data_IF_444554623233
#
_entry.id   IF_444554623233
#
_cell.length_a   1.000
_cell.length_b   1.000
_cell.length_c   1.000
_cell.angle_alpha   90.00
_cell.angle_beta   90.00
_cell.angle_gamma   90.00
#
_symmetry.space_group_name_H-M   'P 1'
#
loop_
_entity.id
_entity.type
_entity.pdbx_description
1 polymer ?
#
# COMPACT_ATOMS: atom_id res chain seq x y z
N UNK A 1 2.43 -45.24 -7.82
CA UNK A 1 3.43 -44.89 -7.03
C UNK A 1 2.89 -43.46 -6.33
N UNK A 2 2.94 -43.33 -4.99
CA UNK A 2 2.10 -42.02 -4.45
C UNK A 2 3.76 -40.96 -4.21
N UNK A 3 3.61 -39.67 -5.30
CA UNK A 3 4.86 -39.06 -5.00
C UNK A 3 4.70 -38.49 -3.64
N UNK A 4 5.84 -38.25 -2.89
CA UNK A 4 5.19 -37.08 -1.46
C UNK A 4 5.28 -36.21 -1.72
N UNK A 5 4.14 -35.22 -1.05
CA UNK A 5 3.68 -34.09 -1.22
C UNK A 5 4.92 -32.98 0.06
N UNK A 6 5.51 -32.18 -0.76
CA UNK A 6 6.33 -31.72 0.58
C UNK A 6 6.28 -30.00 -0.33
N UNK A 7 6.86 -28.75 0.52
CA UNK A 7 6.84 -27.57 0.35
C UNK A 7 7.52 -27.01 1.25
N UNK A 8 8.94 -26.55 0.62
CA UNK A 8 10.26 -25.90 1.13
C UNK A 8 9.79 -24.84 1.90
N UNK A 9 10.77 -24.61 2.77
CA UNK A 9 10.54 -23.53 4.39
C UNK A 9 10.61 -22.33 3.87
N UNK A 10 12.06 -21.82 2.91
CA UNK A 10 12.54 -20.65 2.66
C UNK A 10 11.89 -20.34 1.49
N UNK A 11 11.38 -19.03 1.31
CA UNK A 11 11.42 -18.46 -0.25
C UNK A 11 12.04 -18.15 -0.95
N UNK A 12 12.13 -17.57 -2.33
CA UNK A 12 13.25 -17.60 -3.12
C UNK A 12 13.17 -16.14 -3.21
N UNK A 13 12.06 -15.63 -3.33
CA UNK A 13 11.92 -13.63 -2.94
C UNK A 13 10.64 -13.37 -1.60
N UNK A 14 10.87 -12.18 -1.21
CA UNK A 14 10.21 -11.97 -0.46
C UNK A 14 9.62 -10.40 -0.02
N UNK A 15 8.51 -10.34 0.44
CA UNK A 15 8.59 -8.73 0.47
C UNK A 15 9.36 -8.01 0.90
N UNK A 16 9.27 -6.45 1.31
CA UNK A 16 10.41 -5.29 1.43
C UNK A 16 9.84 -4.61 2.04
N UNK A 17 9.76 -3.84 2.94
CA UNK A 17 8.75 -2.70 3.82
C UNK A 17 9.57 -1.60 3.20
N UNK A 18 8.22 -0.45 2.98
CA UNK A 18 8.64 0.32 1.98
C UNK A 18 7.84 1.72 2.14
N UNK A 19 8.26 2.56 2.30
CA UNK A 19 7.57 3.73 1.88
C UNK A 19 7.30 4.31 0.28
N UNK A 20 5.71 4.62 0.31
CA UNK A 20 5.57 4.83 -1.18
C UNK A 20 4.31 6.20 -1.01
N UNK A 21 4.52 7.27 -2.10
CA UNK A 21 3.81 8.58 -2.30
C UNK A 21 2.34 7.86 -2.60
N UNK A 22 1.14 8.38 -2.38
CA UNK A 22 -0.57 8.20 -2.06
C UNK A 22 -0.33 8.64 -4.26
N UNK A 23 -1.04 7.72 -4.66
CA UNK A 23 -0.71 7.48 -6.13
C UNK A 23 0.06 6.67 -6.92
N UNK A 24 0.96 6.36 -6.47
CA UNK A 24 2.24 5.72 -6.65
C UNK A 24 2.25 3.98 -6.59
N UNK A 25 2.36 3.51 -7.80
CA UNK A 25 2.28 1.96 -7.77
C UNK A 25 3.67 1.23 -6.51
N UNK A 26 3.76 0.31 -6.52
CA UNK A 26 4.52 -0.29 -5.43
C UNK A 26 3.90 -1.76 -5.62
N UNK A 27 5.10 -2.56 -6.23
CA UNK A 27 5.32 -4.01 -6.49
C UNK A 27 5.62 -4.91 -5.12
N UNK A 28 5.18 -5.76 -4.16
CA UNK A 28 5.58 -6.58 -3.33
C UNK A 28 6.00 -7.79 -3.64
N UNK A 29 7.35 -7.98 -4.09
CA UNK A 29 7.65 -9.29 -4.60
C UNK A 29 7.67 -10.53 -4.00
N UNK A 30 6.92 -11.69 -4.64
CA UNK A 30 6.87 -12.93 -3.89
C UNK A 30 7.11 -13.91 -4.37
N UNK A 31 8.32 -15.08 -4.47
CA UNK A 31 8.37 -16.09 -5.19
C UNK A 31 8.39 -17.25 -3.98
N UNK A 32 7.21 -18.24 -4.49
CA UNK A 32 7.17 -19.14 -3.32
C UNK A 32 8.57 -20.04 -3.18
N UNK A 33 8.92 -20.75 -2.06
CA UNK A 33 9.94 -22.17 -2.22
C UNK A 33 9.22 -23.02 -3.02
N UNK A 34 10.45 -24.06 -3.42
CA UNK A 34 9.98 -25.56 -4.39
C UNK A 34 8.94 -26.13 -3.36
N UNK A 35 8.19 -26.34 -4.18
CA UNK A 35 7.05 -27.59 -3.51
C UNK A 35 6.77 -28.71 -4.79
N UNK A 36 5.69 -29.58 -4.23
CA UNK A 36 5.08 -30.46 -5.30
C UNK A 36 3.75 -31.22 -4.34
N UNK A 37 2.71 -30.87 -4.92
CA UNK A 37 2.41 -30.00 -6.49
C UNK A 37 2.93 -28.14 -6.04
N UNK A 38 2.84 -27.76 -7.36
CA UNK A 38 3.33 -26.52 -7.04
C UNK A 38 2.30 -25.49 -6.53
N UNK A 39 3.50 -24.84 -5.25
CA UNK A 39 2.10 -23.97 -4.29
C UNK A 39 1.48 -22.78 -5.06
N UNK A 40 0.62 -22.41 -4.57
CA UNK A 40 -0.23 -20.97 -4.80
C UNK A 40 0.01 -20.27 -3.64
N UNK A 41 0.00 -19.01 -4.46
CA UNK A 41 -0.01 -17.80 -3.92
C UNK A 41 -1.19 -17.49 -3.24
N UNK A 42 -1.08 -16.73 -1.93
CA UNK A 42 -2.13 -16.26 -1.54
C UNK A 42 -1.57 -14.78 -0.62
N UNK A 43 -2.38 -13.40 -0.69
CA UNK A 43 -1.42 -12.56 0.03
C UNK A 43 -2.77 -12.40 1.00
N UNK A 44 -1.59 -11.35 2.25
CA UNK A 44 -2.58 -10.68 3.54
C UNK A 44 -2.06 -9.94 3.87
N UNK A 45 -3.21 -8.99 4.09
CA UNK A 45 -3.06 -7.29 5.08
C UNK A 45 -3.54 -7.59 6.47
N UNK A 46 -2.74 -7.40 7.14
CA UNK A 46 -2.62 -7.17 8.85
C UNK A 46 -3.23 -8.23 9.36
N UNK A 47 -3.03 -9.46 9.06
CA UNK A 47 -3.48 -10.87 8.93
C UNK A 47 -4.47 -11.66 8.33
N UNK A 48 -5.66 -10.20 7.81
CA UNK A 48 -6.56 -10.49 6.58
C UNK A 48 -6.05 -11.11 5.62
N UNK A 49 -6.58 -12.40 5.09
CA UNK A 49 -7.16 -12.71 3.10
C UNK A 49 -7.10 -11.79 2.66
N UNK A 50 -6.71 -11.24 1.47
CA UNK A 50 -6.77 -10.58 0.67
C UNK A 50 -7.64 -11.03 -0.68
N UNK A 51 -8.57 -11.48 -0.85
CA UNK A 51 -8.82 -11.67 -2.66
C UNK A 51 -9.41 -11.03 -2.98
N UNK A 52 -7.95 -11.26 -4.33
CA UNK A 52 -7.71 -10.81 -5.65
C UNK A 52 -8.51 -11.34 -6.44
N UNK A 53 -9.01 -10.59 -7.46
CA UNK A 53 -9.21 -11.10 -8.74
C UNK A 53 -8.18 -11.97 -9.23
N UNK A 54 -8.17 -13.32 -9.56
CA UNK A 54 -7.26 -13.91 -10.60
C UNK A 54 -7.29 -13.38 -11.73
N UNK A 55 -6.25 -13.15 -12.42
CA UNK A 55 -5.90 -12.68 -13.77
C UNK A 55 -6.19 -13.75 -14.99
N UNK A 56 -6.19 -15.13 -14.21
CA UNK A 56 -6.37 -15.99 -15.10
C UNK A 56 -8.05 -16.39 -14.88
N UNK A 57 -8.92 -16.51 -14.44
CA UNK A 57 -10.17 -16.48 -14.26
C UNK A 57 -10.79 -18.35 -13.66
N UNK A 58 -9.70 -18.60 -13.34
CA UNK A 58 -9.57 -20.02 -12.66
C UNK A 58 -10.53 -20.43 -11.47
N UNK A 59 -10.72 -19.15 -10.81
CA UNK A 59 -11.40 -19.17 -9.57
C UNK A 59 -12.83 -18.42 -9.16
N UNK A 60 -14.02 -18.93 -9.37
CA UNK A 60 -14.88 -18.85 -8.85
C UNK A 60 -14.89 -18.33 -7.49
N UNK A 61 -14.35 -16.91 -6.78
CA UNK A 61 -13.90 -16.43 -5.94
C UNK A 61 -14.67 -15.28 -5.56
N UNK A 62 -15.94 -15.37 -5.35
CA UNK A 62 -16.77 -14.14 -4.17
C UNK A 62 -16.29 -13.16 -4.37
N UNK A 63 -16.98 -12.34 -5.30
CA UNK A 63 -17.20 -10.87 -4.76
C UNK A 63 -17.03 -10.30 -3.38
N UNK A 64 -16.31 -10.99 -2.77
CA UNK A 64 -16.14 -10.35 -1.22
C UNK A 64 -15.81 -9.02 -1.36
N UNK A 65 -16.85 -8.41 -0.39
CA UNK A 65 -17.60 -6.75 -0.54
C UNK A 65 -15.95 -5.97 -0.02
N UNK A 66 -14.74 -6.33 -0.74
CA UNK A 66 -13.78 -5.95 -0.21
C UNK A 66 -13.20 -4.82 -1.08
N UNK A 67 -13.05 -3.78 -0.98
CA UNK A 67 -12.69 -2.31 -1.75
C UNK A 67 -11.45 -2.26 -2.15
N UNK A 68 -10.58 -3.72 -2.80
CA UNK A 68 -8.92 -3.55 -2.82
C UNK A 68 -8.91 -3.42 -4.57
N UNK A 69 -9.94 -2.47 -4.89
CA UNK A 69 -9.53 -2.52 -6.67
C UNK A 69 -8.86 -2.12 -6.87
N UNK A 70 -7.65 -1.61 -6.35
CA UNK A 70 -6.27 -1.28 -6.63
C UNK A 70 -5.30 -2.06 -6.63
N UNK A 71 -5.81 -3.26 -5.86
CA UNK A 71 -5.03 -4.61 -5.97
C UNK A 71 -4.64 -6.43 -7.04
N UNK A 72 -3.60 -6.52 -6.97
CA UNK A 72 -3.36 -7.36 -8.57
C UNK A 72 -2.34 -7.98 -8.44
N UNK A 73 -3.02 -9.46 -8.41
CA UNK A 73 -1.61 -10.61 -8.25
C UNK A 73 -0.99 -10.79 -9.53
N UNK A 74 0.06 -10.66 -9.84
CA UNK A 74 0.95 -11.20 -10.92
C UNK A 74 1.27 -12.50 -10.76
N UNK A 75 1.34 -12.62 -12.13
CA UNK A 75 1.52 -14.15 -12.44
C UNK A 75 2.93 -14.92 -11.75
N UNK A 76 3.65 -13.86 -11.28
CA UNK A 76 4.85 -14.99 -10.59
C UNK A 76 4.47 -14.87 -9.11
N UNK A 77 3.73 -14.42 -8.64
CA UNK A 77 2.39 -14.47 -7.24
C UNK A 77 3.15 -13.11 -6.23
N UNK A 78 3.39 -11.99 -6.88
CA UNK A 78 3.91 -10.84 -6.81
C UNK A 78 2.67 -9.85 -6.66
N UNK A 79 2.86 -9.41 -5.53
CA UNK A 79 1.55 -8.10 -5.40
C UNK A 79 1.70 -6.98 -6.16
N UNK A 80 1.10 -6.56 -6.55
CA UNK A 80 0.73 -5.10 -7.51
C UNK A 80 0.22 -3.74 -6.66
N UNK A 81 0.04 -2.70 -6.30
CA UNK A 81 -0.68 -2.26 -6.02
C UNK A 81 -0.63 -0.89 -6.82
N UNK A 82 -1.64 -0.36 -8.18
CA UNK A 82 -1.54 -0.08 -9.15
C UNK A 82 -1.52 1.50 -8.28
N UNK A 83 -2.48 2.07 -7.93
CA UNK A 83 -3.02 3.24 -7.45
C UNK A 83 -2.59 3.05 -5.75
N UNK A 84 -1.87 3.75 -4.95
CA UNK A 84 -1.83 3.44 -3.55
C UNK A 84 -2.29 4.93 -2.95
N UNK A 85 -3.39 4.44 -1.69
CA UNK A 85 -3.87 5.00 -0.61
C UNK A 85 -3.69 5.33 0.26
N UNK A 86 -3.96 6.02 1.40
CA UNK A 86 -3.08 6.26 2.85
C UNK A 86 -4.12 4.67 3.43
N UNK A 87 -5.30 4.43 3.26
CA UNK A 87 -5.55 3.01 3.12
C UNK A 87 -5.10 1.85 3.22
N UNK A 88 -4.43 1.88 2.45
CA UNK A 88 -3.36 0.95 1.98
C UNK A 88 -1.95 0.58 2.67
N UNK A 89 -1.76 1.75 3.84
CA UNK A 89 -0.75 1.34 4.57
C UNK A 89 -1.14 0.10 5.49
N UNK A 90 -0.13 -0.57 6.12
CA UNK A 90 0.11 -1.88 6.43
C UNK A 90 1.13 -3.17 6.82
N UNK A 91 0.85 -4.51 7.04
CA UNK A 91 1.57 -5.36 7.31
C UNK A 91 1.40 -6.09 5.94
N UNK A 92 1.90 -6.37 4.95
CA UNK A 92 1.81 -7.60 3.84
C UNK A 92 2.34 -8.98 3.87
N UNK A 93 2.16 -9.69 4.07
CA UNK A 93 2.33 -11.18 4.26
C UNK A 93 2.15 -12.35 3.19
N UNK A 94 2.71 -12.39 2.61
CA UNK A 94 2.53 -13.69 1.15
C UNK A 94 2.44 -15.27 2.18
N UNK A 95 1.38 -15.41 1.50
CA UNK A 95 1.21 -17.73 2.17
C UNK A 95 2.10 -18.37 0.86
N UNK A 96 2.59 -18.94 0.82
CA UNK A 96 2.53 -20.04 -0.04
C UNK A 96 2.22 -21.78 0.38
N UNK A 97 0.70 -22.11 -0.23
CA UNK A 97 0.01 -23.19 -0.13
C UNK A 97 0.22 -23.99 -1.15
N UNK A 98 0.34 -25.41 -0.24
CA UNK A 98 -0.17 -26.90 -0.89
C UNK A 98 -0.84 -27.63 -0.07
N UNK A 99 -1.27 -28.94 -0.69
CA UNK A 99 -1.60 -29.89 0.34
C UNK A 99 -1.00 -30.22 0.98
N UNK A 100 0.64 -30.31 0.99
CA UNK A 100 1.71 -30.62 2.27
C UNK A 100 1.16 -29.58 3.80
N UNK A 101 1.30 -28.26 3.03
CA UNK A 101 1.45 -27.46 4.02
C UNK A 101 1.18 -25.76 3.52
N UNK A 102 0.73 -24.74 4.86
CA UNK A 102 1.03 -23.68 4.46
C UNK A 102 2.42 -23.15 5.01
N UNK A 103 3.02 -21.97 4.21
CA UNK A 103 3.88 -21.21 4.87
C UNK A 103 4.16 -19.93 4.63
N UNK A 104 4.36 -18.87 5.38
CA UNK A 104 4.50 -17.16 5.58
C UNK A 104 5.59 -17.18 5.57
N UNK A 105 5.91 -15.71 4.63
CA UNK A 105 6.99 -14.56 4.71
C UNK A 105 6.94 -13.72 6.14
N UNK A 106 7.83 -13.44 6.25
CA UNK A 106 7.62 -12.37 7.20
C UNK A 106 7.08 -10.71 7.19
N UNK A 107 6.34 -10.49 7.69
CA UNK A 107 5.51 -9.36 7.36
C UNK A 107 6.50 -7.69 6.75
N UNK A 108 5.96 -7.39 5.42
CA UNK A 108 6.68 -6.18 4.70
C UNK A 108 5.46 -4.94 5.39
N UNK A 109 5.91 -4.00 6.17
CA UNK A 109 5.65 -2.49 6.62
C UNK A 109 4.75 -1.64 5.14
N UNK A 110 3.95 -1.54 4.60
CA UNK A 110 3.70 -0.71 3.49
C UNK A 110 3.20 0.96 4.02
N UNK A 111 4.05 2.08 3.93
CA UNK A 111 3.98 3.46 4.57
C UNK A 111 3.54 4.04 3.37
N UNK A 112 1.96 4.30 2.99
CA UNK A 112 1.44 5.17 1.95
C UNK A 112 1.42 6.72 2.51
N UNK A 113 2.11 7.61 2.23
CA UNK A 113 2.37 9.39 2.51
C UNK A 113 1.61 9.77 1.57
N UNK A 114 1.35 11.59 1.79
CA UNK A 114 1.41 12.89 0.85
C UNK A 114 2.19 13.21 1.49
N UNK A 115 2.91 13.99 0.27
CA UNK A 115 3.91 15.56 0.71
C UNK A 115 2.95 16.93 1.52
N UNK A 116 3.30 17.26 2.63
CA UNK A 116 2.59 18.13 3.37
C UNK A 116 2.87 19.53 2.50
N UNK A 117 1.42 20.08 1.77
CA UNK A 117 1.25 21.53 0.79
C UNK A 117 1.32 22.51 2.14
N UNK A 118 1.82 23.85 1.65
CA UNK A 118 1.67 24.71 2.34
C UNK A 118 0.21 24.95 2.02
N UNK A 119 -0.44 25.56 3.15
CA UNK A 119 -2.26 26.92 2.94
C UNK A 119 -1.49 27.42 1.96
N UNK A 120 -2.81 28.31 0.89
CA UNK A 120 -2.35 29.26 0.62
C UNK A 120 -2.09 30.66 1.79
N UNK A 121 -1.42 31.33 1.77
CA UNK A 121 -1.81 32.62 2.64
C UNK A 121 -3.13 33.26 2.74
N UNK A 122 -3.30 33.39 3.83
CA UNK A 122 -4.33 34.29 3.87
C UNK A 122 -4.64 35.41 2.95
N UNK A 123 -5.69 36.31 2.70
CA UNK A 123 -5.72 37.43 2.18
C UNK A 123 -5.26 38.52 3.68
N UNK A 124 -4.52 39.73 3.24
CA UNK A 124 -4.07 40.54 4.24
C UNK A 124 -5.37 41.31 4.69
N UNK A 125 -5.75 40.69 6.20
CA UNK A 125 -6.14 41.92 7.18
C UNK A 125 -6.02 43.27 7.34
N UNK A 126 -5.88 43.95 6.20
CA UNK A 126 -5.44 45.10 6.96
C UNK A 126 -5.28 46.54 5.98
N UNK A 127 -6.91 47.24 6.70
CA UNK A 127 -7.12 48.69 5.68
C UNK A 127 -6.24 49.53 6.37
N UNK A 128 -5.19 50.06 5.31
CA UNK A 128 -4.27 51.29 5.97
C UNK A 128 -5.50 52.53 5.97
N UNK A 129 -5.82 53.22 7.36
CA UNK A 129 -6.22 54.39 6.54
C UNK A 129 -5.42 55.69 7.13
N UNK A 130 -5.67 56.39 6.17
CA UNK A 130 -4.98 57.74 6.15
C UNK A 130 -5.57 58.40 7.27
N UNK A 131 -5.24 58.88 8.75
CA UNK A 131 -5.35 59.79 9.67
C UNK A 131 -5.15 61.04 9.14
N UNK A 132 -5.39 61.98 8.70
CA UNK A 132 -5.06 63.14 8.81
C UNK A 132 -3.98 63.63 7.78
N UNK A 133 -3.77 64.54 7.26
CA UNK A 133 -3.23 65.64 6.50
C UNK A 133 -1.67 65.62 7.32
N UNK A 134 -0.90 64.78 7.56
CA UNK A 134 0.03 64.55 8.12
C UNK A 134 1.13 63.19 7.15
N UNK A 135 0.48 62.55 6.89
CA UNK A 135 0.75 61.16 5.52
C UNK A 135 1.20 60.49 6.35
N UNK A 136 1.19 60.39 7.46
CA UNK A 136 1.68 59.17 8.31
C UNK A 136 0.75 57.72 7.95
N UNK A 137 1.07 56.73 7.54
CA UNK A 137 0.47 55.56 7.02
C UNK A 137 0.93 54.18 8.12
N UNK A 138 0.02 54.18 9.14
CA UNK A 138 0.16 53.44 10.08
C UNK A 138 -0.72 51.94 9.98
N UNK A 139 0.61 51.15 9.28
CA UNK A 139 0.19 49.52 9.22
C UNK A 139 0.35 48.72 9.97
N UNK A 140 -0.24 47.68 10.63
CA UNK A 140 -0.13 46.92 11.70
C UNK A 140 0.75 45.67 11.33
N UNK A 141 1.57 45.72 12.40
CA UNK A 141 2.70 44.51 12.06
C UNK A 141 2.31 43.37 12.24
N UNK A 142 2.61 42.57 11.15
CA UNK A 142 2.05 41.04 11.63
C UNK A 142 1.89 40.43 12.91
N UNK A 143 1.04 40.04 13.03
CA UNK A 143 1.23 38.88 14.47
C UNK A 143 1.36 37.66 13.55
N UNK A 144 2.56 37.21 13.79
CA UNK A 144 3.13 35.55 13.40
C UNK A 144 2.12 34.76 14.20
N UNK A 145 1.50 34.14 14.27
CA UNK A 145 1.30 32.75 15.02
C UNK A 145 2.49 31.68 15.00
#
# INVERSE_FOLDING_TARGET
>A
MQKNKYLRKHFNQVPISQRVHEGKTVQLQCHPPEGDPKPEIYWHKNGQQLFLADPFGNGEKEKQQNNHQNLIQAGDGSLILSSTHLSDSGNYSCEARNPARRVFTEPAHVTVYVDGGWSPWTEWEGHCTTIDSSNSIDCPVLLSQ
#
